data_IF_996239855191
#
_entry.id   IF_996239855191
#
_cell.length_a   1.000
_cell.length_b   1.000
_cell.length_c   1.000
_cell.angle_alpha   90.00
_cell.angle_beta   90.00
_cell.angle_gamma   90.00
#
_symmetry.space_group_name_H-M   'P 1'
#
loop_
_entity.id
_entity.type
_entity.pdbx_description
1 polymer ?
#
# COMPACT_ATOMS: atom_id res chain seq x y z
N UNK A 1 8.10 31.64 -45.65
CA UNK A 1 9.64 30.77 -45.42
C UNK A 1 10.19 31.01 -44.13
N UNK A 2 10.19 30.65 -43.08
CA UNK A 2 9.37 29.25 -42.66
C UNK A 2 9.86 29.58 -40.93
N UNK A 3 8.46 29.06 -40.01
CA UNK A 3 9.01 28.78 -38.83
C UNK A 3 8.28 27.36 -38.32
N UNK A 4 9.28 26.57 -37.71
CA UNK A 4 9.31 25.53 -36.18
C UNK A 4 7.96 24.96 -35.95
N UNK A 5 8.17 23.43 -36.34
CA UNK A 5 7.08 22.54 -35.67
C UNK A 5 7.39 22.58 -33.90
N UNK A 6 6.81 22.49 -33.45
CA UNK A 6 6.81 22.07 -32.01
C UNK A 6 5.12 21.64 -31.45
N UNK A 7 4.69 21.07 -31.35
CA UNK A 7 4.95 19.95 -29.94
C UNK A 7 3.66 18.91 -30.47
N UNK A 8 4.23 17.79 -29.20
CA UNK A 8 2.89 16.74 -28.82
C UNK A 8 1.84 15.41 -29.31
N UNK A 9 2.55 14.40 -29.07
CA UNK A 9 1.89 12.85 -29.15
C UNK A 9 0.63 13.07 -28.11
N UNK A 10 -0.81 13.11 -28.38
CA UNK A 10 -1.44 12.41 -27.39
C UNK A 10 -1.77 11.18 -27.97
N UNK A 11 -1.00 10.24 -26.77
CA UNK A 11 -1.31 8.74 -26.89
C UNK A 11 -2.29 8.05 -25.48
N UNK A 12 -3.64 7.90 -25.83
CA UNK A 12 -3.91 6.92 -26.84
C UNK A 12 -5.01 6.04 -25.84
N UNK A 13 -5.84 5.84 -26.10
CA UNK A 13 -7.37 5.27 -25.17
C UNK A 13 -7.01 3.99 -25.13
N UNK A 14 -6.73 2.97 -25.10
CA UNK A 14 -7.18 1.50 -24.85
C UNK A 14 -8.58 1.09 -24.37
N UNK A 15 -9.21 0.61 -24.97
CA UNK A 15 -10.95 0.10 -25.16
C UNK A 15 -10.99 -0.90 -24.50
N UNK A 16 -12.46 -0.70 -23.13
CA UNK A 16 -12.58 -2.41 -22.54
C UNK A 16 -14.15 -1.99 -22.84
N UNK A 17 -14.44 -3.10 -23.06
CA UNK A 17 -16.34 -2.92 -23.66
C UNK A 17 -17.46 -2.46 -23.32
N UNK A 18 -18.70 -2.56 -23.46
CA UNK A 18 -20.02 -2.40 -23.18
C UNK A 18 -20.44 -3.23 -22.42
N UNK A 19 -21.01 -3.02 -21.50
CA UNK A 19 -22.54 -3.39 -20.97
C UNK A 19 -23.64 -3.09 -20.48
N UNK A 20 -24.79 -2.56 -19.76
CA UNK A 20 -25.81 -1.83 -19.87
C UNK A 20 -26.57 -2.22 -18.38
N UNK A 21 -26.17 -2.61 -17.72
CA UNK A 21 -27.00 -3.16 -16.28
C UNK A 21 -26.60 -2.37 -14.70
N UNK A 22 -25.82 -1.05 -15.20
CA UNK A 22 -25.35 -0.31 -13.91
C UNK A 22 -25.89 0.34 -13.57
N UNK A 23 -27.03 1.07 -14.40
CA UNK A 23 -27.59 2.48 -14.15
C UNK A 23 -29.05 1.99 -13.07
N UNK A 24 -29.88 0.72 -12.89
CA UNK A 24 -30.72 0.88 -11.90
C UNK A 24 -30.44 0.55 -10.46
N UNK A 25 -29.16 0.50 -10.42
CA UNK A 25 -28.89 0.18 -8.53
C UNK A 25 -28.34 1.97 -7.94
N UNK A 26 -28.00 2.15 -8.77
CA UNK A 26 -27.70 3.82 -8.09
C UNK A 26 -28.78 4.96 -7.79
N UNK A 27 -30.18 4.62 -7.97
CA UNK A 27 -30.95 5.52 -7.56
C UNK A 27 -31.84 5.03 -6.41
N UNK A 28 -32.15 4.25 -5.96
CA UNK A 28 -32.63 3.34 -4.67
C UNK A 28 -32.09 3.54 -3.52
N UNK A 29 -30.76 4.42 -3.65
CA UNK A 29 -29.67 4.93 -2.30
C UNK A 29 -29.76 6.11 -1.49
N UNK A 30 -30.85 6.74 -2.25
CA UNK A 30 -31.51 8.46 -2.02
C UNK A 30 -32.47 8.33 -1.34
N UNK A 31 -33.02 7.04 -0.46
CA UNK A 31 -34.09 7.75 0.65
C UNK A 31 -34.31 6.66 1.27
N UNK A 32 -33.31 6.87 1.90
CA UNK A 32 -33.28 6.70 3.94
C UNK A 32 -32.29 8.02 4.29
N UNK A 33 -32.79 8.79 5.07
CA UNK A 33 -32.10 9.93 5.78
C UNK A 33 -32.09 9.02 7.10
N UNK A 34 -30.97 8.42 7.04
CA UNK A 34 -30.60 8.20 8.09
C UNK A 34 -29.94 9.09 9.10
N UNK A 35 -30.66 9.57 9.72
CA UNK A 35 -30.22 10.24 10.93
C UNK A 35 -30.35 9.64 12.20
N UNK A 36 -28.47 8.89 12.28
CA UNK A 36 -28.42 8.32 13.10
C UNK A 36 -27.30 9.02 13.74
N UNK A 37 -27.61 10.18 14.30
CA UNK A 37 -26.93 10.96 15.78
C UNK A 37 -26.56 9.71 16.73
N UNK A 38 -25.69 8.97 16.71
CA UNK A 38 -24.93 7.80 17.59
C UNK A 38 -24.90 9.17 18.29
N UNK A 39 -24.87 9.73 19.38
CA UNK A 39 -24.27 10.43 20.30
C UNK A 39 -23.43 9.19 21.07
N UNK A 40 -21.93 9.38 20.45
CA UNK A 40 -21.08 8.08 21.50
C UNK A 40 -20.82 8.94 22.60
N UNK A 41 -22.01 8.17 23.61
CA UNK A 41 -22.04 8.86 24.92
C UNK A 41 -20.72 8.41 26.13
N UNK A 42 -19.79 8.13 25.28
CA UNK A 42 -18.65 8.37 26.03
C UNK A 42 -17.09 8.41 25.23
N UNK A 43 -17.04 10.05 25.47
CA UNK A 43 -15.54 10.23 25.00
C UNK A 43 -14.30 8.97 25.20
N UNK A 44 -13.84 8.85 23.66
CA UNK A 44 -12.54 7.75 23.94
C UNK A 44 -11.79 8.07 24.85
N UNK A 45 -10.92 7.06 25.16
CA UNK A 45 -10.11 7.29 26.39
C UNK A 45 -8.87 8.00 25.69
N UNK A 46 -8.32 8.47 24.56
CA UNK A 46 -7.56 9.32 24.19
C UNK A 46 -8.23 10.54 23.26
N UNK A 47 -7.63 11.78 23.37
CA UNK A 47 -8.25 12.74 23.10
C UNK A 47 -7.96 12.65 21.08
N UNK A 48 -9.07 13.33 20.23
CA UNK A 48 -9.13 13.34 19.36
C UNK A 48 -8.12 13.99 18.18
N UNK A 49 -7.85 14.83 19.05
CA UNK A 49 -6.83 16.00 18.58
C UNK A 49 -5.16 15.13 17.69
N UNK A 50 -4.60 14.18 18.71
CA UNK A 50 -3.59 13.32 18.43
C UNK A 50 -3.66 12.28 17.45
N UNK A 51 -4.98 12.12 17.06
CA UNK A 51 -5.52 11.47 15.58
C UNK A 51 -5.05 12.52 14.80
N UNK A 52 -5.92 13.65 14.38
CA UNK A 52 -5.95 14.46 13.21
C UNK A 52 -4.26 14.71 13.08
N UNK A 53 -3.62 14.85 13.80
CA UNK A 53 -2.37 15.29 14.17
C UNK A 53 -1.55 13.86 13.07
N UNK A 54 -1.46 12.85 13.98
CA UNK A 54 -1.02 11.91 12.76
C UNK A 54 -1.69 11.71 11.49
N UNK A 55 -3.44 11.80 11.21
CA UNK A 55 -3.48 11.64 9.84
C UNK A 55 -3.28 12.75 8.91
N UNK A 56 -2.22 14.11 9.37
CA UNK A 56 -2.76 15.15 8.87
C UNK A 56 -1.03 14.73 7.68
N UNK A 57 -0.02 14.39 9.45
CA UNK A 57 1.30 13.94 8.72
C UNK A 57 1.25 12.79 7.33
N UNK A 58 0.38 11.51 7.84
CA UNK A 58 0.72 11.03 7.11
C UNK A 58 0.03 10.93 5.79
N UNK A 59 -0.76 11.83 5.88
CA UNK A 59 -1.73 12.08 4.25
C UNK A 59 -0.94 13.04 3.20
N UNK A 60 -0.14 13.89 4.20
CA UNK A 60 1.02 14.49 3.55
C UNK A 60 2.02 14.07 2.93
N UNK A 61 2.68 12.98 3.49
CA UNK A 61 3.92 12.51 2.79
C UNK A 61 3.59 11.55 1.11
N UNK A 62 3.91 11.79 0.58
CA UNK A 62 4.15 11.22 -1.15
C UNK A 62 4.97 9.83 -0.96
N UNK A 63 4.70 9.36 0.09
CA UNK A 63 5.24 7.75 -0.11
C UNK A 63 4.39 6.50 -0.22
N UNK A 64 4.22 4.97 -0.51
CA UNK A 64 4.05 3.96 -0.22
C UNK A 64 3.88 4.19 1.00
N UNK A 65 2.43 3.08 1.48
CA UNK A 65 2.45 2.79 2.92
C UNK A 65 3.05 2.35 4.16
N UNK A 66 3.92 1.50 3.37
CA UNK A 66 4.48 0.69 4.40
C UNK A 66 5.95 1.64 4.13
N UNK A 67 6.12 2.63 3.66
CA UNK A 67 7.76 3.54 3.68
C UNK A 67 6.91 5.02 4.25
N UNK A 68 5.76 5.35 5.06
CA UNK A 68 5.65 6.67 5.34
C UNK A 68 6.15 7.27 6.92
N UNK A 69 6.28 5.88 7.85
CA UNK A 69 6.75 6.66 9.04
C UNK A 69 8.38 6.23 8.74
N UNK A 70 9.09 7.22 9.91
CA UNK A 70 10.90 6.69 9.95
C UNK A 70 10.97 5.49 10.62
N UNK A 71 10.15 5.09 11.47
CA UNK A 71 10.26 3.33 12.07
C UNK A 71 9.36 2.55 11.50
N UNK A 72 8.53 2.72 10.03
CA UNK A 72 8.70 2.11 8.92
C UNK A 72 9.52 1.62 8.30
N UNK A 73 10.57 2.40 7.93
CA UNK A 73 11.81 1.86 6.92
C UNK A 73 12.57 0.82 7.94
N UNK A 74 12.91 0.88 9.10
CA UNK A 74 13.46 0.02 9.77
C UNK A 74 12.23 -1.20 10.20
N UNK A 75 11.52 -1.50 10.40
CA UNK A 75 10.52 -2.02 10.19
C UNK A 75 10.09 -3.39 8.98
N UNK A 76 10.42 -2.45 7.64
CA UNK A 76 9.63 -3.05 6.47
C UNK A 76 11.25 -2.98 6.06
N UNK A 77 11.98 -2.61 5.81
CA UNK A 77 13.58 -2.55 5.00
C UNK A 77 14.47 -3.11 5.85
N UNK A 78 15.05 -2.72 6.82
CA UNK A 78 16.16 -3.42 7.29
C UNK A 78 15.96 -4.49 8.06
N UNK A 79 14.94 -5.28 8.90
CA UNK A 79 14.94 -6.48 9.72
C UNK A 79 14.55 -7.27 8.63
N UNK A 80 13.49 -6.60 7.71
CA UNK A 80 13.16 -7.93 6.87
C UNK A 80 14.54 -8.19 6.10
N UNK A 81 15.00 -7.29 5.21
CA UNK A 81 16.11 -7.85 4.73
C UNK A 81 17.19 -8.49 5.01
N UNK A 82 18.13 -7.74 6.96
CA UNK A 82 18.82 -8.75 7.17
C UNK A 82 18.25 -9.94 7.40
N UNK A 83 17.17 -10.40 7.75
CA UNK A 83 16.27 -12.08 8.07
C UNK A 83 16.30 -12.37 6.51
N UNK A 84 16.29 -12.18 5.94
CA UNK A 84 16.67 -12.72 4.22
C UNK A 84 17.32 -12.91 3.72
N UNK A 85 18.42 -12.23 4.02
CA UNK A 85 19.58 -12.39 3.48
C UNK A 85 20.32 -13.62 4.46
N UNK A 86 20.20 -13.28 5.92
CA UNK A 86 20.73 -14.34 6.11
C UNK A 86 19.90 -15.70 6.06
N UNK A 87 18.59 -16.17 5.93
CA UNK A 87 18.12 -17.21 5.55
C UNK A 87 18.72 -17.48 4.72
N UNK A 88 18.27 -17.05 3.60
CA UNK A 88 18.56 -17.28 1.90
C UNK A 88 20.29 -17.93 2.55
N UNK A 89 21.05 -17.27 2.82
CA UNK A 89 22.23 -17.87 3.17
C UNK A 89 22.42 -19.32 3.79
N UNK A 90 21.69 -18.65 4.94
CA UNK A 90 21.87 -20.69 5.85
C UNK A 90 21.66 -21.32 4.93
N UNK A 91 20.42 -21.25 4.11
CA UNK A 91 19.75 -22.39 2.56
C UNK A 91 20.69 -23.01 2.18
N UNK A 92 21.11 -21.78 1.46
CA UNK A 92 22.00 -21.52 0.23
C UNK A 92 23.12 -22.80 1.06
N UNK A 93 23.72 -22.41 1.96
CA UNK A 93 24.97 -23.04 2.77
C UNK A 93 24.66 -24.97 3.09
N UNK A 94 23.32 -24.77 2.91
CA UNK A 94 22.87 -26.26 3.77
C UNK A 94 22.57 -27.03 2.38
N UNK A 95 21.95 -26.65 1.59
CA UNK A 95 21.42 -27.29 0.25
C UNK A 95 22.90 -27.70 -0.33
N UNK A 96 24.24 -26.72 -0.32
CA UNK A 96 25.46 -26.89 -0.52
C UNK A 96 26.35 -28.33 -0.14
N UNK A 97 26.24 -28.29 1.75
CA UNK A 97 26.35 -29.18 2.30
C UNK A 97 25.91 -31.07 1.98
N UNK A 98 24.35 -30.64 1.79
CA UNK A 98 23.77 -31.71 1.69
C UNK A 98 24.21 -32.26 0.37
N UNK A 99 24.37 -31.45 -0.89
CA UNK A 99 24.61 -31.98 -2.25
C UNK A 99 26.26 -32.54 -2.21
N UNK A 100 27.01 -32.06 -1.46
CA UNK A 100 28.40 -32.62 -1.70
C UNK A 100 28.55 -33.58 -0.37
N UNK A 101 27.47 -33.59 0.35
CA UNK A 101 27.84 -34.79 1.60
C UNK A 101 28.33 -34.58 2.38
N UNK A 102 28.99 -33.35 2.95
CA UNK A 102 29.96 -32.27 3.50
C UNK A 102 29.42 -32.14 5.13
N UNK A 103 29.58 -32.14 6.32
CA UNK A 103 29.10 -32.52 7.60
C UNK A 103 28.26 -33.32 7.93
N UNK A 104 28.72 -34.83 7.48
CA UNK A 104 28.18 -35.90 8.69
C UNK A 104 29.13 -35.86 10.22
N UNK A 105 27.99 -35.89 10.91
CA UNK A 105 28.48 -36.19 12.23
C UNK A 105 29.40 -37.90 12.41
N UNK A 106 30.37 -37.73 12.98
CA UNK A 106 30.91 -39.19 13.13
C UNK A 106 29.63 -39.79 14.22
#
# INVERSE_FOLDING_TARGET
MGAILQSRPASGIVSKPEEPRRLFLHRLCYLVPFQFTIKMSEEPFRPREKLVEKQKFFQSVHKHTYLKGRYDKITSVAIPLALAATSLFMIGRGIYNLSHGIGKKE
#
